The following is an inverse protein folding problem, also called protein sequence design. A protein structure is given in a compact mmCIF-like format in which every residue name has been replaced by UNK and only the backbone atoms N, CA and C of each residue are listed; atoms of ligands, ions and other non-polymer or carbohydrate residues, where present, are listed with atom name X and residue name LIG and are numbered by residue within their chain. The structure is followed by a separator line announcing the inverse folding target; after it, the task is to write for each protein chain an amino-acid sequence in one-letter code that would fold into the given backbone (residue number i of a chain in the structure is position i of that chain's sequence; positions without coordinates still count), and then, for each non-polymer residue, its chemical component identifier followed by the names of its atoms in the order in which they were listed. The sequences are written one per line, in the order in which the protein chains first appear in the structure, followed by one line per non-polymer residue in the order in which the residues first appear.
data_IF_574233822352
#
_entry.id   IF_574233822352
#
_cell.length_a   1.000
_cell.length_b   1.000
_cell.length_c   1.000
_cell.angle_alpha   90.00
_cell.angle_beta   90.00
_cell.angle_gamma   90.00
#
_symmetry.space_group_name_H-M   'P 1'
#
loop_
_entity.id
_entity.type
_entity.pdbx_description
1 polymer ?
#
# COMPACT_ATOMS: atom_id res chain seq x y z
N UNK A 1 25.93 -3.70 -17.13
CA UNK A 1 24.72 -3.97 -17.69
C UNK A 1 23.49 -3.47 -16.60
N UNK A 2 23.10 -2.57 -17.97
CA UNK A 2 21.67 -2.20 -18.00
C UNK A 2 20.69 -2.83 -17.06
N UNK A 3 20.13 -3.16 -15.87
CA UNK A 3 19.04 -3.55 -15.28
C UNK A 3 17.58 -2.88 -16.19
N UNK A 4 17.05 -3.57 -16.73
CA UNK A 4 15.45 -3.78 -17.31
C UNK A 4 15.04 -3.48 -16.12
N UNK A 5 14.17 -2.75 -15.57
CA UNK A 5 12.59 -2.88 -14.95
C UNK A 5 11.64 -3.31 -15.57
N UNK A 6 10.72 -3.69 -15.02
CA UNK A 6 9.67 -5.03 -15.99
C UNK A 6 8.77 -4.24 -15.06
N UNK A 7 7.49 -3.51 -15.57
CA UNK A 7 6.24 -3.28 -14.68
C UNK A 7 4.75 -3.42 -15.49
N UNK A 8 3.90 -3.51 -14.81
CA UNK A 8 2.73 -4.55 -15.66
C UNK A 8 1.74 -3.57 -14.69
N UNK A 9 0.32 -2.65 -15.21
CA UNK A 9 -0.47 -1.93 -15.04
C UNK A 9 -1.27 -2.60 -15.07
N UNK A 10 -2.56 -2.91 -14.00
CA UNK A 10 -3.96 -3.67 -13.72
C UNK A 10 -5.12 -2.75 -13.40
N UNK A 11 -5.61 -2.44 -14.44
CA UNK A 11 -6.86 -1.31 -14.07
C UNK A 11 -8.56 -1.71 -14.51
N UNK A 12 -9.62 -1.23 -13.97
CA UNK A 12 -10.51 -1.37 -13.90
C UNK A 12 -11.49 -1.57 -12.85
N UNK A 13 -12.94 -2.07 -12.92
CA UNK A 13 -13.91 -1.32 -11.42
C UNK A 13 -13.77 -2.25 -10.49
N UNK A 14 -14.23 -1.84 -9.28
CA UNK A 14 -14.17 -2.53 -7.89
C UNK A 14 -15.07 -4.09 -8.24
N UNK A 15 -14.45 -4.73 -7.60
CA UNK A 15 -14.80 -6.27 -7.70
C UNK A 15 -14.82 -6.86 -8.78
N UNK A 16 -13.79 -6.79 -9.98
CA UNK A 16 -13.52 -7.08 -11.10
C UNK A 16 -12.39 -8.18 -11.45
N UNK A 17 -11.86 -8.78 -9.98
CA UNK A 17 -10.90 -9.45 -9.91
C UNK A 17 -9.67 -9.69 -10.29
N UNK A 18 -9.43 -8.46 -10.49
CA UNK A 18 -7.54 -7.56 -10.70
C UNK A 18 -6.69 -8.41 -10.05
N UNK A 19 -7.39 -7.81 -8.41
CA UNK A 19 -5.92 -8.55 -7.45
C UNK A 19 -5.72 -9.95 -7.67
N UNK A 20 -6.94 -10.76 -7.89
CA UNK A 20 -6.87 -12.26 -8.38
C UNK A 20 -5.77 -12.18 -9.51
N UNK A 21 -5.60 -12.12 -10.52
CA UNK A 21 -5.03 -11.77 -11.53
C UNK A 21 -3.51 -11.23 -11.66
N UNK A 22 -3.73 -10.18 -10.93
CA UNK A 22 -2.46 -9.38 -10.99
C UNK A 22 -1.42 -10.22 -10.11
N UNK A 23 -1.77 -11.32 -9.28
CA UNK A 23 -1.61 -12.18 -8.07
C UNK A 23 -0.62 -13.06 -8.91
N UNK A 24 -1.64 -13.82 -9.70
CA UNK A 24 -1.38 -15.18 -10.85
C UNK A 24 -0.07 -14.71 -11.71
N UNK A 25 -0.89 -13.67 -12.26
CA UNK A 25 0.29 -12.91 -13.09
C UNK A 25 1.59 -12.67 -12.87
N UNK A 26 1.83 -11.63 -11.50
CA UNK A 26 3.02 -11.68 -10.53
C UNK A 26 3.69 -12.68 -10.40
N UNK A 27 3.28 -13.92 -9.71
CA UNK A 27 3.66 -15.20 -9.97
C UNK A 27 4.46 -16.06 -11.41
N UNK A 28 3.58 -15.81 -12.24
CA UNK A 28 4.16 -16.24 -13.12
C UNK A 28 5.16 -15.98 -13.49
N UNK A 29 5.14 -14.73 -13.66
CA UNK A 29 6.36 -13.63 -14.17
C UNK A 29 7.79 -13.42 -13.31
N UNK A 30 7.89 -14.36 -11.97
CA UNK A 30 8.62 -13.53 -10.67
C UNK A 30 8.59 -12.52 -10.52
N UNK A 31 7.53 -11.48 -10.63
CA UNK A 31 7.39 -10.16 -9.96
C UNK A 31 6.59 -9.82 -8.64
N UNK A 32 6.99 -8.76 -8.51
CA UNK A 32 6.06 -8.30 -7.06
C UNK A 32 4.85 -7.96 -7.55
N UNK A 33 3.95 -8.14 -6.95
CA UNK A 33 2.78 -8.15 -6.95
C UNK A 33 2.30 -6.53 -5.73
N UNK A 34 2.28 -5.35 -6.76
CA UNK A 34 2.17 -4.41 -5.36
C UNK A 34 0.78 -3.54 -5.31
N UNK A 35 0.68 -3.52 -3.84
CA UNK A 35 -0.89 -3.04 -3.75
C UNK A 35 -0.76 -1.43 -3.64
N UNK A 36 -1.14 -0.67 -4.09
CA UNK A 36 -0.90 0.58 -3.84
C UNK A 36 -2.10 1.31 -3.01
N UNK A 37 -3.01 0.70 -3.11
CA UNK A 37 -4.16 0.89 -2.04
C UNK A 37 -3.73 1.19 -0.47
N UNK A 38 -2.74 0.05 -0.31
CA UNK A 38 -2.27 -0.59 1.16
C UNK A 38 -1.42 0.75 2.04
N UNK A 39 -0.60 1.69 0.47
CA UNK A 39 0.12 2.66 1.34
C UNK A 39 -0.93 3.68 1.55
N UNK A 40 -2.20 4.02 1.19
CA UNK A 40 -3.28 5.35 1.35
C UNK A 40 -4.05 4.76 2.00
N UNK A 41 -4.10 3.57 2.91
CA UNK A 41 -4.58 2.60 3.84
C UNK A 41 -3.77 3.41 5.29
N UNK A 42 -2.62 3.06 4.73
CA UNK A 42 -1.64 2.94 5.92
C UNK A 42 -1.25 4.09 6.74
N UNK A 43 -1.43 5.10 5.75
CA UNK A 43 -1.72 6.76 5.94
C UNK A 43 -3.23 7.64 6.55
N UNK A 44 -3.94 6.68 6.33
CA UNK A 44 -5.59 7.22 7.00
C UNK A 44 -5.08 6.47 8.21
N UNK A 45 -4.84 5.15 8.38
CA UNK A 45 -4.47 4.52 9.75
C UNK A 45 -4.20 5.07 10.55
N UNK A 46 -2.94 5.74 10.37
CA UNK A 46 -1.77 6.43 11.13
C UNK A 46 -2.50 7.35 11.16
N UNK A 47 -3.00 8.67 10.70
CA UNK A 47 -4.02 9.68 11.02
C UNK A 47 -5.07 9.80 11.95
N UNK A 48 -5.65 8.21 11.58
CA UNK A 48 -6.78 8.19 12.74
C UNK A 48 -5.91 7.77 14.01
N UNK A 49 -5.12 6.83 13.98
CA UNK A 49 -4.66 6.53 15.33
C UNK A 49 -3.65 7.77 16.24
N UNK A 50 -3.76 9.49 15.58
CA UNK A 50 -3.11 10.15 15.80
C UNK A 50 -4.38 11.19 16.48
N UNK A 51 -5.60 10.42 16.52
CA UNK A 51 -7.04 11.54 16.57
C UNK A 51 -7.07 12.69 15.93
N UNK A 52 -6.45 13.32 14.60
CA UNK A 52 -6.59 14.08 13.78
C UNK A 52 -7.80 13.56 12.79
N UNK A 53 -7.98 14.92 13.02
CA UNK A 53 -9.36 15.30 11.87
C UNK A 53 -8.98 15.46 10.32
N UNK A 54 -9.38 14.31 9.66
CA UNK A 54 -9.45 14.35 8.57
C UNK A 54 -9.83 14.92 7.50
N UNK A 55 -10.50 16.10 7.85
CA UNK A 55 -11.13 17.21 7.30
C UNK A 55 -10.02 18.60 7.36
N UNK A 56 -9.02 18.54 8.14
CA UNK A 56 -8.06 19.17 8.65
C UNK A 56 -6.90 18.92 7.74
N UNK A 57 -6.68 19.41 6.41
CA UNK A 57 -6.00 19.07 5.78
C UNK A 57 -4.44 19.74 6.31
N UNK A 58 -4.29 20.66 6.64
CA UNK A 58 -3.01 21.06 7.28
C UNK A 58 -2.24 20.21 8.37
N UNK A 59 -3.38 19.53 9.19
CA UNK A 59 -2.77 18.83 10.01
C UNK A 59 -2.69 17.71 9.78
N UNK A 60 -3.33 16.98 8.81
CA UNK A 60 -3.19 15.84 7.94
C UNK A 60 -1.69 15.88 6.74
N UNK A 61 -1.35 17.08 6.51
CA UNK A 61 -0.14 16.45 5.83
C UNK A 61 1.47 17.33 7.30
N UNK A 62 0.57 17.86 7.73
CA UNK A 62 2.15 18.24 9.24
C UNK A 62 2.47 16.71 9.76
N UNK A 63 1.08 15.74 9.66
CA UNK A 63 1.15 14.22 10.38
C UNK A 63 2.48 13.58 9.67
N UNK A 64 1.67 13.71 7.87
CA UNK A 64 2.36 12.72 6.46
C UNK A 64 4.07 13.41 6.62
N UNK A 65 4.26 14.48 7.41
CA UNK A 65 5.86 14.55 6.92
C UNK A 65 6.70 14.28 7.97
N UNK A 66 6.07 14.10 9.43
CA UNK A 66 6.65 13.00 10.20
C UNK A 66 6.58 11.81 9.72
N UNK A 67 5.54 11.09 9.38
CA UNK A 67 5.96 9.81 8.83
C UNK A 67 6.98 8.60 8.17
N UNK A 68 7.36 7.77 9.25
CA UNK A 68 8.72 7.22 8.22
C UNK A 68 7.43 6.42 7.47
N UNK A 69 7.53 6.01 6.02
CA UNK A 69 7.26 5.11 5.05
C UNK A 69 8.00 3.71 4.70
N UNK A 70 8.11 2.79 5.21
CA UNK A 70 8.81 1.54 4.81
C UNK A 70 7.79 0.71 3.55
N UNK A 71 8.53 0.45 2.81
CA UNK A 71 7.84 -0.72 1.82
C UNK A 71 9.45 -2.02 1.88
N UNK A 72 8.24 -3.46 1.88
CA UNK A 72 9.35 -4.46 2.29
C UNK A 72 8.29 -5.68 1.20
N UNK A 73 9.00 -6.66 1.24
CA UNK A 73 8.37 -7.55 -0.16
C UNK A 73 7.88 -8.96 0.96
N UNK A 74 6.86 -9.59 1.11
CA UNK A 74 6.58 -10.94 1.70
C UNK A 74 5.78 -11.82 1.17
N UNK A 75 6.01 -12.91 0.16
CA UNK A 75 5.22 -13.62 -0.11
C UNK A 75 5.08 -13.10 -1.85
N UNK A 76 5.79 -12.95 -2.21
CA UNK A 76 5.82 -11.82 -3.21
C UNK A 76 5.00 -10.42 -3.62
N UNK A 77 4.38 -10.26 -2.09
CA UNK A 77 3.25 -8.85 -2.31
C UNK A 77 3.86 -8.44 -1.93
N UNK A 78 3.39 -6.66 -1.90
CA UNK A 78 3.96 -5.59 -1.34
C UNK A 78 3.72 -5.85 -0.19
N UNK A 79 4.22 -5.10 0.77
CA UNK A 79 4.22 -4.73 2.33
C UNK A 79 4.23 -3.13 2.80
N UNK A 80 3.82 -2.76 3.49
CA UNK A 80 4.17 -1.49 4.41
C UNK A 80 4.13 -1.18 5.96
N UNK A 81 5.36 -0.34 6.16
CA UNK A 81 4.97 -0.12 7.42
C UNK A 81 5.23 1.23 7.65
N UNK A 82 4.78 1.81 9.10
CA UNK A 82 4.66 3.30 9.40
C UNK A 82 5.52 3.39 11.03
N UNK A 83 6.30 3.93 10.56
CA UNK A 83 6.91 4.18 12.18
C UNK A 83 7.42 3.02 12.77
N UNK A 84 7.85 1.88 11.74
CA UNK A 84 8.23 0.39 12.63
C UNK A 84 7.51 -0.39 12.27
N UNK A 85 5.96 0.21 12.32
CA UNK A 85 4.88 -1.15 12.37
C UNK A 85 5.04 -1.52 11.08
N UNK A 86 4.55 -2.64 10.97
CA UNK A 86 4.27 -3.68 9.83
C UNK A 86 2.67 -3.46 10.39
N UNK A 87 1.95 -2.93 9.13
CA UNK A 87 0.67 -3.04 8.88
C UNK A 87 0.30 -4.16 8.01
N UNK A 88 -0.82 -4.95 8.31
CA UNK A 88 -1.48 -6.35 7.87
C UNK A 88 -3.07 -5.86 7.95
N UNK A 89 -3.56 -6.77 8.52
CA UNK A 89 -4.94 -6.63 9.22
C UNK A 89 -5.44 -5.45 9.16
N UNK A 90 -5.13 -4.32 10.11
CA UNK A 90 -5.50 -3.11 10.18
C UNK A 90 -5.88 -2.54 8.89
N UNK A 91 -5.27 -2.44 7.85
CA UNK A 91 -5.09 -1.69 6.36
C UNK A 91 -5.97 -2.55 5.85
N UNK A 92 -7.04 -3.46 5.92
CA UNK A 92 -7.71 -4.65 4.97
C UNK A 92 -9.17 -4.40 5.80
N UNK A 93 -8.93 -4.17 6.86
CA UNK A 93 -11.25 -3.71 7.03
C UNK A 93 -11.47 -2.81 6.28
N UNK A 94 -12.51 -2.69 6.19
CA UNK A 94 -13.33 -1.71 5.56
C UNK A 94 -13.75 -1.07 6.59
N UNK A 95 -13.53 0.20 7.58
CA UNK A 95 -14.84 1.02 8.25
C UNK A 95 -15.78 0.98 7.49
#
# INVERSE_FOLDING_TARGET
MSQTHRAVAIDGPAASGKSTVAKRLAESLGLVMVNSGAMYRAVTWQVLQEGIDLENRAAVLEAMSRMRIDCGVRNNLSTIMINDRLLTTEIRSAG
#
